data_IF_421593089639
#
_entry.id   IF_421593089639
#
_cell.length_a   1.000
_cell.length_b   1.000
_cell.length_c   1.000
_cell.angle_alpha   90.00
_cell.angle_beta   90.00
_cell.angle_gamma   90.00
#
_symmetry.space_group_name_H-M   'P 1'
#
loop_
_entity.id
_entity.type
_entity.pdbx_description
1 polymer ?
#
# COMPACT_ATOMS: atom_id res chain seq x y z
N UNK A 1 -18.32 17.37 -38.61
CA UNK A 1 -17.15 18.53 -38.20
C UNK A 1 -18.11 19.21 -36.61
N UNK A 2 -17.38 18.84 -35.42
CA UNK A 2 -17.69 20.34 -34.17
C UNK A 2 -16.71 19.52 -32.95
N UNK A 3 -15.64 20.74 -33.33
CA UNK A 3 -14.40 20.75 -32.83
C UNK A 3 -14.59 21.64 -31.30
N UNK A 4 -15.61 20.87 -30.41
CA UNK A 4 -15.45 21.26 -29.28
C UNK A 4 -14.17 21.51 -28.05
N UNK A 5 -13.50 22.32 -28.62
CA UNK A 5 -12.37 22.77 -27.97
C UNK A 5 -11.43 22.15 -26.30
N UNK A 6 -10.59 21.24 -26.96
CA UNK A 6 -9.87 20.71 -26.03
C UNK A 6 -9.06 21.86 -25.13
N UNK A 7 -9.73 22.46 -24.15
CA UNK A 7 -9.42 23.36 -23.54
C UNK A 7 -8.45 22.00 -22.36
N UNK A 8 -6.86 22.48 -22.89
CA UNK A 8 -5.84 21.48 -22.40
C UNK A 8 -5.67 21.75 -20.94
N UNK A 9 -7.18 21.04 -19.88
CA UNK A 9 -6.84 21.12 -18.70
C UNK A 9 -5.71 20.25 -17.59
N UNK A 10 -5.31 21.51 -17.47
CA UNK A 10 -3.82 21.67 -16.67
C UNK A 10 -3.57 20.23 -15.88
N UNK A 11 -3.40 19.17 -15.89
CA UNK A 11 -2.89 18.10 -15.37
C UNK A 11 -2.25 18.63 -13.89
N UNK A 12 -2.80 18.16 -12.85
CA UNK A 12 -2.00 18.55 -11.36
C UNK A 12 -2.46 16.82 -10.71
N UNK A 13 -2.12 16.83 -9.59
CA UNK A 13 -2.23 16.06 -8.30
C UNK A 13 -3.71 16.74 -7.48
N UNK A 14 -4.66 15.08 -7.74
CA UNK A 14 -6.05 15.06 -7.75
C UNK A 14 -6.17 15.06 -5.69
N UNK A 15 -6.76 15.55 -4.70
CA UNK A 15 -7.05 14.71 -3.42
C UNK A 15 -8.59 13.86 -3.96
N UNK A 16 -8.38 12.83 -3.12
CA UNK A 16 -9.70 11.69 -3.26
C UNK A 16 -10.79 12.16 -2.86
N UNK A 17 -11.34 13.08 -2.87
CA UNK A 17 -12.66 13.66 -1.98
C UNK A 17 -13.13 14.98 -2.57
N UNK A 18 -13.74 15.35 -0.69
CA UNK A 18 -13.85 16.94 -0.42
C UNK A 18 -13.91 16.71 1.24
N UNK A 19 -13.01 15.69 1.16
CA UNK A 19 -12.72 16.04 2.68
C UNK A 19 -11.59 14.80 3.05
N UNK A 20 -11.07 15.68 3.99
CA UNK A 20 -10.19 15.01 5.05
C UNK A 20 -9.70 13.46 5.84
N UNK A 21 -9.65 12.62 5.76
CA UNK A 21 -9.72 11.08 6.48
C UNK A 21 -9.62 11.33 7.28
N UNK A 22 -8.14 11.97 8.19
CA UNK A 22 -8.18 12.78 9.60
C UNK A 22 -8.36 14.27 9.96
N UNK A 23 -9.00 14.29 10.92
CA UNK A 23 -9.28 15.89 11.49
C UNK A 23 -8.95 15.87 12.72
N UNK A 24 -8.29 14.78 13.57
CA UNK A 24 -7.17 15.10 14.83
C UNK A 24 -6.79 13.86 15.32
N UNK A 25 -5.81 13.74 16.53
CA UNK A 25 -5.27 12.57 16.68
C UNK A 25 -5.60 11.05 16.76
N UNK A 26 -5.24 10.08 16.50
CA UNK A 26 -5.98 8.96 15.95
C UNK A 26 -6.41 8.34 16.88
N UNK A 27 -6.09 8.98 18.83
CA UNK A 27 -6.54 8.63 19.68
C UNK A 27 -8.25 9.09 20.06
N UNK A 28 -8.73 10.14 19.39
CA UNK A 28 -9.64 10.76 19.01
C UNK A 28 -10.38 10.29 18.24
N UNK A 29 -11.48 9.52 18.19
CA UNK A 29 -12.56 8.65 17.44
C UNK A 29 -13.89 9.30 17.33
N UNK A 30 -13.78 9.46 19.05
CA UNK A 30 -15.29 10.04 19.33
C UNK A 30 -15.54 11.75 18.94
N UNK A 31 -16.68 11.83 18.10
CA UNK A 31 -16.56 13.23 18.52
C UNK A 31 -16.72 14.38 19.21
N UNK A 32 -16.52 15.44 18.93
CA UNK A 32 -16.90 16.21 19.95
C UNK A 32 -17.32 17.49 19.18
N UNK A 33 -18.54 17.80 20.33
CA UNK A 33 -19.39 19.20 19.74
C UNK A 33 -18.65 20.16 20.52
N UNK A 34 -17.73 21.38 19.65
CA UNK A 34 -17.90 22.86 20.39
C UNK A 34 -18.27 23.66 19.35
N UNK A 35 -18.79 24.27 20.21
CA UNK A 35 -19.66 26.06 19.60
C UNK A 35 -20.05 25.75 18.23
N UNK A 36 -19.77 25.74 17.04
CA UNK A 36 -20.42 25.75 15.81
C UNK A 36 -19.82 24.50 14.99
N UNK A 37 -18.68 23.78 15.87
CA UNK A 37 -17.89 22.90 14.80
C UNK A 37 -17.47 21.65 15.49
N UNK A 38 -18.31 20.31 14.79
CA UNK A 38 -17.93 19.34 15.08
C UNK A 38 -16.60 18.89 15.45
N UNK A 39 -15.47 18.59 15.88
CA UNK A 39 -14.10 17.92 15.80
C UNK A 39 -14.39 16.48 15.73
N UNK A 40 -12.66 15.62 15.32
CA UNK A 40 -13.03 14.49 15.45
C UNK A 40 -13.99 13.34 14.44
N UNK A 41 -15.05 14.45 13.64
CA UNK A 41 -15.74 13.81 12.57
C UNK A 41 -15.01 12.78 11.48
N UNK A 42 -14.31 13.42 11.16
CA UNK A 42 -13.04 12.16 10.16
C UNK A 42 -12.95 10.90 10.59
N UNK A 43 -12.38 11.42 11.38
CA UNK A 43 -11.40 10.15 12.32
C UNK A 43 -12.66 9.32 12.69
N UNK A 44 -13.92 9.80 13.27
CA UNK A 44 -15.22 8.62 13.56
C UNK A 44 -15.24 8.31 12.47
N UNK A 45 -16.08 8.74 11.54
CA UNK A 45 -16.21 8.45 9.85
C UNK A 45 -14.99 6.72 9.32
N UNK A 46 -14.06 7.40 9.56
CA UNK A 46 -12.90 6.69 8.83
C UNK A 46 -12.86 5.20 9.66
N UNK A 47 -12.87 5.61 10.77
CA UNK A 47 -12.69 4.82 12.11
C UNK A 47 -13.76 3.34 12.60
N UNK A 48 -15.41 4.04 12.08
CA UNK A 48 -16.36 3.35 12.00
C UNK A 48 -16.57 2.44 10.77
N UNK A 49 -16.37 3.53 9.45
CA UNK A 49 -16.64 2.91 8.17
C UNK A 49 -15.24 1.24 8.25
N UNK A 50 -14.15 1.21 8.66
CA UNK A 50 -13.23 0.38 8.41
C UNK A 50 -13.87 -0.46 9.75
N UNK A 51 -14.59 0.10 10.83
CA UNK A 51 -15.15 -1.20 11.39
C UNK A 51 -16.45 -1.67 11.07
N UNK A 52 -16.68 -0.84 9.57
CA UNK A 52 -18.26 -1.71 9.59
C UNK A 52 -17.53 -2.81 8.29
N UNK A 53 -17.04 -2.55 7.24
CA UNK A 53 -16.48 -3.61 6.26
C UNK A 53 -15.32 -4.52 7.32
N UNK A 54 -15.01 -4.39 8.77
CA UNK A 54 -13.91 -5.46 9.42
C UNK A 54 -15.08 -6.35 10.03
N UNK A 55 -16.05 -5.87 10.33
CA UNK A 55 -17.12 -6.92 10.98
C UNK A 55 -18.03 -7.96 9.56
N UNK A 56 -17.36 -7.34 8.51
CA UNK A 56 -18.22 -8.42 7.74
C UNK A 56 -16.98 -8.50 5.80
N UNK A 57 -15.41 -8.67 6.87
CA UNK A 57 -14.14 -8.95 6.03
C UNK A 57 -14.84 -10.19 5.10
N UNK A 58 -15.73 -11.00 5.16
CA UNK A 58 -16.16 -12.26 4.10
C UNK A 58 -16.97 -11.65 3.35
N UNK A 59 -17.33 -10.27 3.52
CA UNK A 59 -18.53 -10.71 2.67
C UNK A 59 -17.86 -9.17 1.39
N UNK A 60 -18.17 -9.10 -0.15
CA UNK A 60 -18.33 -8.43 -0.97
C UNK A 60 -19.54 -7.58 -0.91
N UNK A 61 -19.09 -6.24 -1.04
CA UNK A 61 -20.33 -5.70 -0.79
C UNK A 61 -20.85 -4.76 -2.48
N UNK A 62 -22.04 -5.11 -3.14
CA UNK A 62 -22.15 -3.82 -4.03
C UNK A 62 -21.90 -2.62 -4.20
N UNK A 63 -20.79 -1.87 -4.82
CA UNK A 63 -20.60 -0.14 -4.86
C UNK A 63 -22.01 0.51 -6.00
N UNK A 64 -23.00 -0.01 -4.91
CA UNK A 64 -23.93 1.22 -5.23
C UNK A 64 -24.64 1.93 -4.66
N UNK A 65 -25.46 2.75 -4.73
CA UNK A 65 -26.62 3.94 -3.50
C UNK A 65 -26.91 3.40 -2.63
N UNK A 66 -27.57 2.28 -2.25
CA UNK A 66 -28.00 1.21 -1.48
C UNK A 66 -26.99 0.74 -0.59
N UNK A 67 -25.88 0.10 -1.07
CA UNK A 67 -24.98 -0.19 0.09
C UNK A 67 -24.41 1.30 0.81
N UNK A 68 -24.38 2.16 0.07
CA UNK A 68 -23.52 3.62 0.42
C UNK A 68 -24.78 3.97 1.60
N UNK A 69 -26.17 3.61 1.14
CA UNK A 69 -27.09 4.34 1.98
C UNK A 69 -27.11 3.73 3.58
N UNK A 70 -27.15 1.98 3.46
CA UNK A 70 -26.83 1.38 4.20
C UNK A 70 -25.70 1.83 5.56
N UNK A 71 -24.63 1.79 4.65
CA UNK A 71 -23.09 2.27 5.74
C UNK A 71 -23.50 3.75 6.21
N UNK A 72 -24.36 4.66 5.27
CA UNK A 72 -24.85 5.74 5.91
C UNK A 72 -25.45 5.63 7.24
N UNK A 73 -26.47 4.85 7.20
CA UNK A 73 -27.40 4.86 8.36
C UNK A 73 -26.62 4.08 9.47
N UNK A 74 -25.92 2.92 9.32
CA UNK A 74 -24.97 2.26 10.49
C UNK A 74 -24.03 3.54 10.79
N UNK A 75 -23.67 4.31 10.20
CA UNK A 75 -22.47 5.48 10.79
C UNK A 75 -23.36 6.69 11.30
N UNK A 76 -24.68 7.09 10.79
CA UNK A 76 -25.62 7.86 11.52
C UNK A 76 -26.36 7.34 13.00
N UNK A 77 -26.98 6.23 13.19
CA UNK A 77 -27.05 5.22 14.53
C UNK A 77 -25.58 5.82 15.11
N UNK A 78 -24.12 5.36 15.20
CA UNK A 78 -23.37 5.53 16.14
C UNK A 78 -23.35 7.04 16.26
N UNK A 79 -23.70 7.89 15.62
CA UNK A 79 -23.55 9.39 16.02
C UNK A 79 -24.64 9.86 17.11
N UNK A 80 -25.70 9.10 16.77
CA UNK A 80 -27.03 9.88 17.59
C UNK A 80 -26.68 9.26 18.63
N UNK A 81 -26.26 8.53 19.27
CA UNK A 81 -25.56 8.01 20.69
C UNK A 81 -24.71 9.06 21.43
N UNK A 82 -24.12 10.51 20.43
CA UNK A 82 -23.66 11.38 20.71
C UNK A 82 -24.23 12.52 20.91
N UNK A 83 -25.95 12.21 20.40
CA UNK A 83 -26.45 13.38 19.80
C UNK A 83 -26.00 14.80 18.90
N UNK A 84 -25.46 13.63 17.72
CA UNK A 84 -25.06 14.01 16.77
C UNK A 84 -25.60 13.90 15.49
N UNK A 85 -26.43 14.86 14.51
CA UNK A 85 -27.05 14.62 13.05
C UNK A 85 -26.17 14.98 12.31
N UNK A 86 -25.75 14.60 11.25
CA UNK A 86 -24.60 14.94 10.20
C UNK A 86 -25.19 14.77 8.48
N UNK A 87 -25.34 15.73 7.94
CA UNK A 87 -26.05 15.43 6.72
C UNK A 87 -25.08 15.26 5.62
N UNK A 88 -25.66 14.57 4.40
CA UNK A 88 -25.41 13.05 4.10
C UNK A 88 -25.27 13.11 2.84
N UNK A 89 -24.73 14.02 2.22
CA UNK A 89 -23.79 14.03 0.90
C UNK A 89 -22.27 13.93 0.88
N UNK A 90 -21.93 14.03 1.95
CA UNK A 90 -20.79 14.39 2.24
C UNK A 90 -19.82 12.80 2.84
N UNK A 91 -20.87 12.27 3.52
CA UNK A 91 -20.50 10.80 3.41
C UNK A 91 -20.43 9.48 2.53
N UNK A 92 -21.34 9.92 1.79
CA UNK A 92 -21.94 8.97 1.13
C UNK A 92 -20.64 8.91 -0.03
N UNK A 93 -19.89 10.41 -0.83
CA UNK A 93 -19.56 9.95 -1.64
C UNK A 93 -17.99 10.35 -1.32
N UNK A 94 -17.43 10.72 0.28
CA UNK A 94 -16.53 11.64 -0.11
C UNK A 94 -15.57 10.65 1.05
N UNK A 95 -15.91 9.63 1.91
CA UNK A 95 -15.37 8.91 2.93
C UNK A 95 -14.86 7.78 2.07
N UNK A 96 -15.66 6.75 1.08
CA UNK A 96 -15.43 5.80 0.69
C UNK A 96 -13.90 6.33 -0.39
N UNK A 97 -14.29 7.13 -1.42
CA UNK A 97 -13.04 7.84 -2.25
C UNK A 97 -12.01 7.66 -1.44
N UNK A 98 -11.70 8.70 -0.34
CA UNK A 98 -10.60 8.86 0.60
C UNK A 98 -10.10 7.24 0.99
N UNK A 99 -10.57 6.52 1.63
CA UNK A 99 -10.67 5.17 1.93
C UNK A 99 -10.26 4.59 0.76
N UNK A 100 -10.62 4.25 -0.43
CA UNK A 100 -10.04 3.83 -1.66
C UNK A 100 -8.37 4.32 -2.17
N UNK A 101 -8.43 5.93 -2.23
CA UNK A 101 -6.98 6.30 -2.33
C UNK A 101 -6.31 5.83 -1.51
N UNK A 102 -6.45 5.79 -0.35
CA UNK A 102 -5.11 5.27 0.72
C UNK A 102 -5.05 3.50 0.75
N UNK A 103 -6.15 2.86 -0.12
CA UNK A 103 -5.79 1.77 -0.25
C UNK A 103 -6.15 0.96 1.07
N UNK A 104 -7.37 1.07 1.73
CA UNK A 104 -7.75 0.54 2.82
C UNK A 104 -8.55 0.23 2.42
N UNK A 105 -9.82 0.58 1.93
CA UNK A 105 -11.00 -0.25 1.16
C UNK A 105 -10.51 -0.48 -0.60
N UNK A 106 -11.14 -1.72 -1.25
CA UNK A 106 -10.84 -1.34 -2.81
C UNK A 106 -12.20 -1.46 -3.46
N UNK A 107 -12.66 -0.59 -4.63
CA UNK A 107 -13.56 -1.08 -5.35
C UNK A 107 -13.38 -1.80 -6.55
N UNK A 108 -13.96 -3.10 -7.43
CA UNK A 108 -13.51 -3.53 -8.49
C UNK A 108 -14.52 -4.44 -9.05
N UNK A 109 -14.42 -4.29 -10.68
CA UNK A 109 -15.42 -4.93 -11.29
C UNK A 109 -15.24 -6.63 -11.29
N UNK A 110 -16.90 -7.19 -11.06
CA UNK A 110 -17.21 -8.69 -11.11
C UNK A 110 -17.59 -8.87 -12.39
N UNK A 111 -17.21 -8.13 -13.45
CA UNK A 111 -17.92 -8.62 -14.74
C UNK A 111 -19.27 -7.65 -15.11
N UNK A 112 -19.32 -7.24 -14.15
CA UNK A 112 -20.67 -5.89 -14.54
C UNK A 112 -21.43 -4.96 -13.60
N UNK A 113 -20.79 -5.70 -12.30
CA UNK A 113 -21.02 -5.02 -10.96
C UNK A 113 -19.94 -4.45 -10.71
N UNK A 114 -19.72 -3.27 -9.97
CA UNK A 114 -18.89 -2.99 -8.99
C UNK A 114 -18.82 -3.48 -7.39
N UNK A 115 -17.95 -3.91 -7.08
CA UNK A 115 -17.81 -4.63 -5.67
C UNK A 115 -16.99 -3.52 -4.92
N UNK A 116 -16.90 -4.22 -3.66
CA UNK A 116 -16.14 -3.09 -2.85
C UNK A 116 -15.78 -3.89 -1.16
N UNK A 117 -14.56 -4.09 -0.92
CA UNK A 117 -14.46 -4.57 -0.13
C UNK A 117 -13.03 -4.05 1.15
N UNK A 118 -13.08 -4.36 2.34
CA UNK A 118 -12.39 -4.06 3.15
C UNK A 118 -10.95 -4.90 2.72
N UNK A 119 -10.03 -3.69 2.55
CA UNK A 119 -8.32 -4.65 2.14
C UNK A 119 -7.64 -5.00 2.98
N UNK A 120 -6.48 -6.29 3.25
CA UNK A 120 -5.78 -6.38 4.27
C UNK A 120 -5.01 -5.39 4.56
N UNK A 121 -4.82 -4.73 3.81
CA UNK A 121 -3.99 -3.25 5.04
C UNK A 121 -5.04 -2.50 5.69
N UNK A 122 -6.38 -2.42 5.15
CA UNK A 122 -7.62 -2.08 5.77
C UNK A 122 -7.74 -2.83 7.36
N UNK A 123 -7.45 -3.80 6.91
CA UNK A 123 -8.24 -4.87 8.15
C UNK A 123 -6.60 -4.83 9.43
N UNK A 124 -5.89 -4.51 8.95
CA UNK A 124 -4.41 -4.51 9.74
C UNK A 124 -3.91 -3.13 10.37
N UNK A 125 -4.83 -2.03 9.43
CA UNK A 125 -4.65 -0.47 9.69
C UNK A 125 -5.67 -0.38 10.89
N UNK A 126 -6.76 -1.40 10.82
CA UNK A 126 -8.12 -0.79 11.66
C UNK A 126 -7.50 -1.98 13.12
N UNK A 127 -7.38 -2.92 13.12
CA UNK A 127 -6.92 -3.78 14.19
C UNK A 127 -6.16 -2.85 14.87
N UNK A 128 -4.70 -2.87 14.43
CA UNK A 128 -3.59 -1.24 14.85
C UNK A 128 -4.60 -0.29 15.74
N UNK A 129 -5.50 0.24 14.92
CA UNK A 129 -5.86 1.46 15.53
C UNK A 129 -6.61 1.12 16.66
N UNK A 130 -7.52 0.37 16.66
CA UNK A 130 -8.25 -0.68 17.69
C UNK A 130 -7.58 -0.83 18.68
N UNK A 131 -6.37 -1.62 18.90
CA UNK A 131 -5.47 -1.63 19.75
C UNK A 131 -4.54 -0.98 19.97
N UNK A 132 -4.19 0.31 19.41
CA UNK A 132 -4.09 1.44 19.92
C UNK A 132 -5.09 2.45 20.68
N UNK A 133 -6.24 2.64 20.25
CA UNK A 133 -7.55 3.27 21.15
C UNK A 133 -7.61 2.34 22.47
N UNK A 134 -7.63 0.90 22.81
CA UNK A 134 -7.79 0.73 23.89
C UNK A 134 -6.66 0.29 25.24
N UNK A 135 -4.90 0.61 24.13
CA UNK A 135 -3.93 0.20 25.15
C UNK A 135 -3.66 2.10 25.27
N UNK A 136 -3.47 2.93 24.16
CA UNK A 136 -3.08 4.03 24.30
C UNK A 136 -1.41 3.72 23.94
N UNK A 137 -0.74 2.65 23.94
CA UNK A 137 0.66 2.77 23.68
C UNK A 137 1.28 4.00 22.36
N UNK A 138 2.01 3.96 23.09
CA UNK A 138 3.33 4.91 22.33
C UNK A 138 3.75 3.95 20.70
N UNK A 139 4.11 2.48 21.20
CA UNK A 139 5.01 1.95 20.54
C UNK A 139 3.98 1.13 19.29
N UNK A 140 2.76 1.24 19.82
CA UNK A 140 1.25 1.02 18.85
C UNK A 140 0.51 2.01 18.05
N UNK A 141 0.94 3.41 18.59
CA UNK A 141 0.94 4.21 17.51
C UNK A 141 1.95 4.86 16.73
N UNK A 142 3.01 4.34 17.33
CA UNK A 142 4.40 4.52 16.05
C UNK A 142 4.20 3.31 15.03
N UNK A 143 3.73 2.03 15.60
CA UNK A 143 3.31 0.63 14.23
C UNK A 143 1.89 1.54 13.32
N UNK A 144 1.36 1.92 14.12
CA UNK A 144 -0.11 2.31 13.27
C UNK A 144 0.29 3.56 12.41
N UNK A 145 1.25 4.71 12.63
CA UNK A 145 1.80 5.52 11.63
C UNK A 145 2.67 4.85 10.50
N UNK A 146 3.45 3.51 11.00
CA UNK A 146 4.33 3.50 10.22
C UNK A 146 3.42 2.72 9.24
N UNK A 147 2.22 2.07 9.75
CA UNK A 147 1.53 1.12 8.64
C UNK A 147 0.78 2.14 7.74
N UNK A 148 0.13 3.66 8.33
CA UNK A 148 -0.38 4.55 7.22
C UNK A 148 1.25 4.92 6.40
N UNK A 149 2.14 5.13 6.90
CA UNK A 149 3.14 5.71 5.81
C UNK A 149 3.20 4.35 4.86
N UNK A 150 2.91 3.21 4.92
CA UNK A 150 3.34 2.29 3.73
C UNK A 150 2.11 2.57 2.95
N UNK A 151 1.30 2.92 3.64
CA UNK A 151 -0.01 2.83 2.30
C UNK A 151 0.07 4.04 1.82
N UNK A 152 0.36 5.36 2.61
CA UNK A 152 0.98 6.18 1.22
C UNK A 152 1.82 6.32 0.57
N UNK A 153 3.00 5.79 0.63
CA UNK A 153 4.27 5.55 -0.66
C UNK A 153 3.20 4.48 -1.44
N UNK A 154 2.59 4.15 -1.30
CA UNK A 154 1.89 3.13 -2.22
C UNK A 154 0.70 3.62 -3.35
N UNK A 155 0.16 4.63 -2.74
CA UNK A 155 -0.48 5.53 -3.53
C UNK A 155 -0.30 5.93 -4.52
N UNK A 156 -0.77 5.91 -5.79
CA UNK A 156 -0.19 6.25 -7.38
C UNK A 156 -1.60 6.71 -8.28
N UNK A 157 -0.92 7.84 -9.15
CA UNK A 157 -1.95 8.28 -10.11
C UNK A 157 -1.27 6.84 -11.19
N UNK A 158 -2.68 7.20 -12.33
CA UNK A 158 -3.82 7.46 -12.14
C UNK A 158 -4.29 5.82 -10.92
N UNK A 159 -5.40 6.84 -9.65
CA UNK A 159 -5.31 6.06 -8.97
C UNK A 159 -6.97 5.23 -9.16
N UNK A 160 -7.47 3.77 -8.51
CA UNK A 160 -8.71 3.46 -9.11
C UNK A 160 -9.65 4.53 -8.59
N UNK A 161 -9.37 5.66 -7.56
CA UNK A 161 -10.31 6.82 -7.25
C UNK A 161 -11.29 6.91 -8.14
N UNK A 162 -12.50 7.40 -8.07
CA UNK A 162 -13.23 7.35 -9.32
C UNK A 162 -12.80 9.24 -10.65
N UNK A 163 -11.44 9.51 -10.46
CA UNK A 163 -10.97 10.60 -11.48
C UNK A 163 -10.86 10.71 -12.47
N UNK A 164 -11.17 10.68 -13.64
CA UNK A 164 -10.56 10.36 -15.35
C UNK A 164 -9.58 11.59 -15.45
N UNK A 165 -9.49 12.22 -14.71
CA UNK A 165 -8.88 13.72 -14.65
C UNK A 165 -7.16 13.41 -14.80
N UNK A 166 -7.04 12.24 -13.59
CA UNK A 166 -6.18 11.81 -13.59
C UNK A 166 -5.11 10.81 -14.17
N UNK A 167 -6.03 10.33 -15.45
CA UNK A 167 -5.95 8.96 -16.37
C UNK A 167 -4.76 8.84 -16.95
N UNK A 168 -3.48 9.98 -17.18
CA UNK A 168 -2.63 10.40 -17.77
C UNK A 168 -1.67 10.43 -16.98
N UNK A 169 -1.64 10.83 -15.79
CA UNK A 169 -0.54 10.82 -14.78
C UNK A 169 -0.28 9.56 -14.10
N UNK A 170 0.78 9.00 -14.28
CA UNK A 170 2.04 7.85 -13.94
C UNK A 170 2.82 7.92 -12.83
N UNK A 171 2.32 8.35 -11.54
CA UNK A 171 3.56 8.49 -10.43
C UNK A 171 2.78 8.00 -9.19
N UNK A 172 4.01 8.20 -8.19
CA UNK A 172 3.35 7.69 -6.86
C UNK A 172 3.23 9.40 -6.00
N UNK A 173 2.51 10.31 -6.00
CA UNK A 173 2.26 11.88 -5.50
C UNK A 173 2.96 11.63 -3.61
N UNK A 174 2.94 10.57 -2.99
CA UNK A 174 3.37 10.44 -1.55
C UNK A 174 5.17 10.32 -1.57
N UNK A 175 5.05 9.56 -2.78
CA UNK A 175 6.90 9.01 -2.73
C UNK A 175 7.68 10.54 -2.84
N UNK A 176 7.01 11.41 -4.23
CA UNK A 176 7.36 12.47 -4.91
C UNK A 176 7.47 13.49 -3.19
N UNK A 177 6.61 13.61 -2.54
CA UNK A 177 6.31 14.84 -1.51
C UNK A 177 7.68 14.05 -0.48
N UNK A 178 7.54 12.82 0.02
CA UNK A 178 8.45 12.71 1.12
C UNK A 178 9.89 12.62 0.51
N UNK A 179 9.92 12.26 -0.65
CA UNK A 179 11.64 12.63 -0.98
C UNK A 179 12.01 13.99 -1.15
N UNK A 180 10.89 15.16 -1.58
CA UNK A 180 11.39 16.40 -1.37
C UNK A 180 11.37 17.09 -0.32
N UNK A 181 10.20 16.46 0.88
CA UNK A 181 10.75 16.89 2.20
C UNK A 181 12.03 16.51 2.87
N UNK A 182 12.11 15.21 2.57
CA UNK A 182 13.81 15.14 3.03
C UNK A 182 14.86 15.80 2.64
N UNK A 183 14.73 15.81 0.97
CA UNK A 183 15.99 16.89 0.39
C UNK A 183 15.88 18.21 0.80
N UNK A 184 14.50 19.03 1.32
CA UNK A 184 14.38 20.62 1.46
C UNK A 184 14.32 20.64 2.90
N UNK A 185 13.92 19.36 3.86
CA UNK A 185 13.91 19.41 5.43
C UNK A 185 12.98 20.42 5.57
N UNK A 186 12.61 21.00 4.98
CA UNK A 186 11.13 22.01 5.13
C UNK A 186 10.12 22.26 3.83
N UNK A 187 8.72 22.15 3.85
CA UNK A 187 8.21 22.70 2.50
C UNK A 187 7.05 23.98 3.10
N UNK A 188 6.63 24.46 2.45
CA UNK A 188 5.10 25.43 2.79
C UNK A 188 4.82 24.80 2.11
N UNK A 189 2.99 25.56 2.33
CA UNK A 189 2.39 25.44 2.16
C UNK A 189 1.57 25.73 0.46
N UNK A 190 2.54 27.17 -0.42
CA UNK A 190 2.04 27.40 -1.57
C UNK A 190 3.02 26.74 -2.43
N UNK A 191 4.53 26.33 -2.17
CA UNK A 191 5.12 25.30 -2.91
C UNK A 191 4.17 24.15 -3.34
N UNK A 192 3.50 23.56 -2.09
CA UNK A 192 2.68 21.90 -2.46
C UNK A 192 1.46 22.75 -3.66
N UNK A 193 0.70 23.88 -3.22
CA UNK A 193 -0.42 24.00 -3.65
C UNK A 193 0.00 24.85 -4.90
N UNK A 194 0.96 24.76 -5.21
CA UNK A 194 1.04 25.82 -6.64
C UNK A 194 2.53 25.16 -7.49
N UNK A 195 3.11 24.77 -7.05
CA UNK A 195 4.41 23.52 -7.79
C UNK A 195 4.52 22.33 -7.11
N UNK A 196 4.41 21.48 -6.44
CA UNK A 196 4.53 20.07 -6.53
C UNK A 196 3.26 19.77 -6.93
N UNK A 197 2.32 20.11 -6.79
CA UNK A 197 1.14 19.27 -7.28
C UNK A 197 1.01 19.57 -8.86
N UNK A 198 1.98 19.99 -9.73
CA UNK A 198 1.91 20.51 -11.28
C UNK A 198 3.17 18.95 -11.59
N UNK A 199 4.11 18.60 -10.65
CA UNK A 199 4.68 17.70 -10.90
C UNK A 199 4.26 15.72 -11.68
N UNK A 200 4.18 15.54 -12.97
CA UNK A 200 3.43 15.11 -13.84
C UNK A 200 4.25 13.69 -14.04
N UNK A 201 5.67 14.43 -14.50
CA UNK A 201 6.79 13.52 -14.80
C UNK A 201 8.35 13.81 -14.15
N UNK A 202 9.25 12.64 -14.83
CA UNK A 202 11.13 12.73 -14.32
C UNK A 202 11.23 14.20 -14.19
N UNK A 203 11.13 15.10 -15.53
CA UNK A 203 11.82 15.97 -16.08
C UNK A 203 11.36 17.19 -15.17
N UNK A 204 10.16 17.41 -15.05
CA UNK A 204 9.93 18.46 -13.78
C UNK A 204 10.00 18.27 -12.55
N UNK A 205 9.95 16.82 -12.30
CA UNK A 205 10.42 16.67 -10.62
C UNK A 205 12.01 17.10 -10.96
N UNK A 206 12.74 16.66 -11.22
CA UNK A 206 14.44 16.89 -11.68
C UNK A 206 14.44 18.50 -11.49
N UNK A 207 13.49 19.12 -12.68
CA UNK A 207 13.81 20.48 -12.41
C UNK A 207 13.46 21.29 -11.33
N UNK A 208 12.47 20.69 -10.29
CA UNK A 208 12.16 21.13 -9.09
C UNK A 208 13.28 20.92 -8.22
N UNK A 209 13.60 19.73 -7.98
CA UNK A 209 14.70 18.96 -7.01
C UNK A 209 16.24 19.65 -7.15
N UNK A 210 16.47 19.43 -8.33
CA UNK A 210 17.67 20.15 -8.46
C UNK A 210 17.87 21.77 -8.07
N UNK A 211 17.12 22.59 -8.74
CA UNK A 211 16.89 24.29 -9.43
C UNK A 211 16.57 24.82 -7.92
N UNK A 212 15.88 23.94 -6.92
CA UNK A 212 15.58 24.83 -6.10
C UNK A 212 16.41 25.07 -4.25
N UNK A 213 17.36 24.44 -4.70
CA UNK A 213 18.19 23.80 -3.53
C UNK A 213 18.75 25.41 -2.97
N UNK A 214 18.45 26.87 -3.38
CA UNK A 214 19.50 27.98 -3.55
C UNK A 214 18.17 28.89 -2.99
N UNK A 215 16.87 28.81 -3.40
CA UNK A 215 15.86 29.67 -3.18
C UNK A 215 14.94 29.67 -1.53
N UNK A 216 15.46 30.31 -0.43
CA UNK A 216 14.14 30.57 0.16
C UNK A 216 13.13 30.75 -0.18
N UNK A 217 12.50 29.74 -0.30
CA UNK A 217 10.28 29.75 -0.60
C UNK A 217 10.63 30.50 -1.64
N UNK A 218 10.18 29.56 -2.97
CA UNK A 218 9.16 29.51 -3.92
C UNK A 218 9.43 30.98 -4.41
N UNK A 219 9.74 31.46 -5.99
CA UNK A 219 9.48 32.71 -6.29
C UNK A 219 7.72 33.27 -6.30
N UNK A 220 7.59 34.19 -5.59
CA UNK A 220 5.97 34.45 -5.60
C UNK A 220 5.39 34.35 -7.28
N UNK A 221 5.17 33.71 -7.62
CA UNK A 221 4.44 33.36 -8.94
C UNK A 221 2.99 33.68 -7.75
N UNK A 222 2.73 35.08 -7.85
CA UNK A 222 1.17 35.50 -7.77
C UNK A 222 0.48 34.38 -8.38
N UNK A 223 -0.33 33.44 -7.75
CA UNK A 223 -1.27 32.41 -8.60
C UNK A 223 -2.26 33.45 -9.09
N UNK A 224 -2.43 33.79 -10.54
CA UNK A 224 -3.68 34.90 -10.58
C UNK A 224 -5.12 33.67 -10.93
N UNK A 225 -4.84 32.54 -10.33
CA UNK A 225 -6.46 31.97 -10.11
C UNK A 225 -6.84 31.21 -8.58
N UNK A 226 -7.43 31.80 -7.89
CA UNK A 226 -7.73 31.11 -6.40
C UNK A 226 -8.87 29.70 -7.05
N UNK A 227 -7.90 28.97 -8.11
CA UNK A 227 -8.59 27.08 -8.26
C UNK A 227 -8.71 26.89 -7.01
N UNK A 228 -10.05 26.80 -6.59
CA UNK A 228 -10.01 25.89 -5.10
C UNK A 228 -9.47 24.45 -5.17
N UNK A 229 -9.89 23.97 -6.49
CA UNK A 229 -9.13 22.75 -6.47
C UNK A 229 -7.27 22.72 -6.79
N UNK A 230 -6.52 23.35 -6.55
CA UNK A 230 -5.30 23.14 -6.41
C UNK A 230 -5.03 23.04 -5.17
N UNK A 231 -5.71 24.03 -4.13
CA UNK A 231 -5.68 23.76 -2.34
C UNK A 231 -6.16 22.37 -1.49
N UNK A 232 -7.07 21.81 -2.73
CA UNK A 232 -7.54 20.32 -2.54
C UNK A 232 -6.65 19.18 -1.66
N UNK A 233 -5.24 19.24 -2.42
CA UNK A 233 -4.16 18.09 -2.06
C UNK A 233 -3.90 18.71 -0.58
N UNK A 234 -3.43 20.16 -0.43
CA UNK A 234 -3.08 20.33 1.00
C UNK A 234 -4.25 20.42 1.84
N UNK A 235 -5.33 20.95 1.44
CA UNK A 235 -6.38 20.96 2.84
C UNK A 235 -6.92 19.82 2.91
N UNK A 236 -6.53 18.69 2.64
CA UNK A 236 -7.86 17.05 2.70
C UNK A 236 -6.11 16.31 2.74
N UNK A 237 -5.39 15.93 2.17
CA UNK A 237 -3.88 15.15 2.01
C UNK A 237 -3.69 15.53 3.59
N UNK A 238 -2.35 17.03 3.06
CA UNK A 238 -1.61 16.95 4.05
C UNK A 238 -1.83 17.69 5.14
N UNK A 239 -3.26 18.16 5.27
CA UNK A 239 -4.03 18.59 6.88
C UNK A 239 -4.65 17.38 7.77
N UNK A 240 -4.56 16.17 6.78
CA UNK A 240 -4.85 14.82 7.42
C UNK A 240 -3.59 14.37 8.54
N UNK A 241 -2.71 14.44 7.34
CA UNK A 241 -1.35 14.15 8.49
C UNK A 241 -0.63 14.79 9.49
N UNK A 242 -1.07 16.09 9.24
CA UNK A 242 -0.68 17.02 10.26
C UNK A 242 -2.05 16.59 11.76
N UNK A 243 -3.07 16.46 11.17
CA UNK A 243 -4.14 15.72 12.09
C UNK A 243 -3.39 14.76 12.98
N UNK A 244 -2.95 13.99 12.32
CA UNK A 244 -2.24 12.65 13.30
C UNK A 244 -0.86 12.80 13.44
N UNK A 245 -0.29 14.05 13.36
CA UNK A 245 1.19 14.32 14.17
C UNK A 245 2.23 13.94 12.89
N UNK A 246 1.83 13.15 12.00
CA UNK A 246 2.78 12.91 10.77
C UNK A 246 3.56 14.11 10.62
N UNK A 247 2.88 15.02 10.25
CA UNK A 247 3.53 16.31 10.27
C UNK A 247 3.63 17.21 11.17
N UNK A 248 4.47 18.58 11.21
CA UNK A 248 4.08 19.69 12.15
C UNK A 248 4.59 20.80 11.01
N UNK A 249 3.71 22.03 11.47
CA UNK A 249 3.81 23.02 10.88
C UNK A 249 4.74 23.81 11.70
N UNK A 250 5.85 24.71 11.68
CA UNK A 250 6.09 25.92 12.30
C UNK A 250 6.51 26.70 11.29
N UNK A 251 6.20 28.07 11.79
CA UNK A 251 6.39 29.59 10.80
C UNK A 251 5.97 29.50 9.45
N UNK A 252 5.28 28.62 8.86
CA UNK A 252 3.91 27.95 7.48
C UNK A 252 5.08 27.33 7.08
N UNK A 253 5.69 26.37 7.63
CA UNK A 253 7.42 25.27 7.24
C UNK A 253 6.16 23.94 7.53
N UNK A 254 6.20 23.41 6.85
CA UNK A 254 5.68 21.76 6.98
C UNK A 254 7.49 21.20 7.01
N UNK A 255 7.19 20.22 8.56
CA UNK A 255 8.54 19.42 8.65
C UNK A 255 7.90 17.87 8.71
N UNK A 256 8.64 17.01 9.02
CA UNK A 256 8.12 15.65 9.24
C UNK A 256 7.97 15.96 10.80
N UNK A 257 7.16 15.39 11.60
CA UNK A 257 7.16 15.17 13.10
C UNK A 257 8.75 14.33 13.16
N UNK A 258 9.82 15.19 14.22
CA UNK A 258 11.28 14.24 14.94
C UNK A 258 10.54 12.44 14.89
N UNK A 259 9.54 12.61 15.82
CA UNK A 259 9.11 10.79 16.78
C UNK A 259 9.12 10.38 15.31
N UNK A 260 8.67 10.68 14.19
CA UNK A 260 8.67 9.65 13.40
C UNK A 260 9.30 10.10 12.05
N UNK A 261 10.02 10.43 12.42
CA UNK A 261 11.19 10.80 11.04
C UNK A 261 12.05 9.02 10.50
N UNK A 262 12.67 8.64 11.50
CA UNK A 262 12.96 6.91 11.49
C UNK A 262 11.73 6.17 10.72
N UNK A 263 10.97 6.36 10.83
CA UNK A 263 9.60 5.75 9.87
C UNK A 263 9.99 6.06 7.92
N UNK A 264 9.81 7.70 7.99
CA UNK A 264 10.04 7.93 6.87
C UNK A 264 11.57 7.69 6.38
N UNK A 265 12.67 7.88 6.79
CA UNK A 265 14.06 7.41 6.51
C UNK A 265 14.08 6.06 6.00
N UNK A 266 13.49 5.12 7.08
CA UNK A 266 13.71 3.58 6.36
C UNK A 266 12.87 3.29 5.08
N UNK A 267 12.12 4.29 4.46
CA UNK A 267 11.73 3.91 3.39
C UNK A 267 12.25 4.90 2.04
N UNK A 268 12.39 6.21 2.51
CA UNK A 268 12.77 7.28 1.72
C UNK A 268 14.26 6.96 1.15
N UNK A 269 15.47 6.24 2.01
CA UNK A 269 16.81 6.21 1.48
C UNK A 269 16.97 4.77 1.01
N UNK A 270 15.49 4.16 0.42
CA UNK A 270 15.63 3.26 -0.56
C UNK A 270 14.74 3.35 -1.76
N UNK A 271 14.53 4.42 -1.97
CA UNK A 271 13.65 5.26 -3.06
C UNK A 271 15.13 5.70 -4.25
N UNK A 272 15.08 4.86 -5.56
CA UNK A 272 15.69 5.15 -6.77
C UNK A 272 14.93 6.38 -7.09
N UNK A 273 15.11 7.96 -7.57
CA UNK A 273 14.59 8.79 -7.89
C UNK A 273 14.11 8.48 -9.34
N UNK A 274 14.92 7.81 -10.12
CA UNK A 274 14.43 7.46 -11.67
C UNK A 274 13.20 6.49 -11.89
N UNK A 275 13.36 5.37 -11.48
CA UNK A 275 12.85 4.42 -11.38
C UNK A 275 11.68 4.47 -10.43
N UNK A 276 10.84 4.54 -8.96
CA UNK A 276 10.76 4.38 -8.00
C UNK A 276 9.56 5.58 -7.76
N UNK A 277 9.57 6.81 -8.12
CA UNK A 277 8.87 7.98 -8.65
C UNK A 277 7.54 7.81 -9.33
N UNK A 278 7.88 7.62 -10.78
CA UNK A 278 7.15 7.57 -12.28
C UNK A 278 6.98 5.96 -12.25
N UNK A 279 5.26 5.75 -12.95
CA UNK A 279 5.55 4.79 -13.89
C UNK A 279 5.69 4.97 -15.19
N UNK A 280 6.28 3.85 -15.98
CA UNK A 280 7.13 4.29 -17.06
C UNK A 280 5.71 3.84 -18.24
N UNK A 281 5.43 5.23 -19.16
CA UNK A 281 4.62 5.63 -20.09
C UNK A 281 4.34 4.24 -21.18
N UNK A 282 5.16 3.32 -21.28
CA UNK A 282 5.04 2.28 -22.03
C UNK A 282 4.15 1.20 -21.68
N UNK A 283 3.78 1.33 -20.50
CA UNK A 283 2.43 0.49 -20.05
C UNK A 283 0.98 0.88 -20.68
N UNK A 284 0.94 0.29 -21.83
CA UNK A 284 -0.27 0.54 -22.46
C UNK A 284 -1.55 0.06 -21.61
N UNK A 285 -2.23 1.25 -21.31
CA UNK A 285 -3.72 1.60 -20.54
C UNK A 285 -4.85 0.27 -20.49
N UNK A 286 -4.37 -1.01 -21.55
CA UNK A 286 -5.14 -1.25 -22.05
C UNK A 286 -5.15 -3.24 -21.82
N UNK A 287 -4.10 -3.54 -20.77
CA UNK A 287 -4.50 -5.15 -20.14
C UNK A 287 -4.12 -5.23 -18.96
N UNK A 288 -5.24 -6.50 -18.50
CA UNK A 288 -5.13 -6.85 -16.88
C UNK A 288 -4.03 -7.54 -16.52
N UNK A 289 -2.54 -6.62 -16.91
CA UNK A 289 -1.57 -6.86 -16.96
C UNK A 289 -0.89 -6.59 -15.34
N UNK A 290 0.30 -8.27 -14.55
CA UNK A 290 0.06 -8.07 -13.39
C UNK A 290 1.35 -6.19 -12.96
N UNK A 291 0.62 -5.78 -11.79
CA UNK A 291 1.79 -4.84 -11.43
C UNK A 291 2.98 -5.64 -11.20
N UNK A 292 3.68 -4.99 -12.43
CA UNK A 292 5.52 -5.33 -11.64
C UNK A 292 5.78 -4.42 -10.51
N UNK A 293 5.53 -6.06 -9.39
CA UNK A 293 5.88 -5.32 -8.19
C UNK A 293 7.36 -5.10 -7.73
N UNK A 294 7.63 -4.35 -6.97
CA UNK A 294 9.51 -4.49 -6.91
C UNK A 294 9.55 -5.61 -5.99
N UNK A 295 10.36 -6.69 -6.46
CA UNK A 295 11.00 -7.53 -5.47
C UNK A 295 11.38 -7.00 -3.84
N UNK A 296 11.09 -6.94 -2.98
CA UNK A 296 11.48 -6.51 -1.93
C UNK A 296 12.45 -7.15 -1.41
N UNK A 297 13.92 -6.71 -1.94
CA UNK A 297 15.14 -7.58 -1.29
C UNK A 297 15.49 -7.70 0.01
N UNK A 298 14.71 -6.39 0.77
CA UNK A 298 14.61 -6.13 2.33
C UNK A 298 14.21 -7.17 3.16
N UNK A 299 12.64 -8.36 2.85
CA UNK A 299 12.37 -9.23 3.06
C UNK A 299 13.03 -10.81 2.75
N UNK A 300 13.96 -10.75 1.88
CA UNK A 300 14.84 -11.48 0.97
C UNK A 300 16.06 -11.63 2.16
N UNK A 301 16.34 -10.53 2.75
CA UNK A 301 17.44 -10.57 3.88
C UNK A 301 16.86 -11.49 4.90
N UNK A 302 15.82 -10.58 5.20
CA UNK A 302 15.13 -11.27 6.39
C UNK A 302 15.07 -12.67 6.74
N UNK A 303 14.73 -13.37 5.52
CA UNK A 303 14.46 -14.51 5.61
C UNK A 303 15.58 -15.27 6.08
N UNK A 304 16.36 -14.85 5.53
CA UNK A 304 18.25 -15.43 5.55
C UNK A 304 18.98 -14.92 7.12
N UNK A 305 18.01 -13.98 7.52
CA UNK A 305 18.96 -13.70 8.82
C UNK A 305 18.85 -14.53 10.02
N UNK A 306 19.92 -14.64 10.26
CA UNK A 306 20.31 -16.15 11.67
C UNK A 306 19.72 -17.61 11.24
N UNK A 307 19.58 -17.80 9.51
CA UNK A 307 19.64 -19.16 9.57
C UNK A 307 20.76 -19.72 9.14
N UNK A 308 20.56 -21.35 9.82
CA UNK A 308 21.53 -22.36 9.97
C UNK A 308 21.47 -23.43 9.60
N UNK A 309 19.97 -23.62 8.61
CA UNK A 309 19.88 -24.56 8.44
C UNK A 309 18.83 -24.43 7.47
N UNK A 310 19.33 -25.20 5.71
CA UNK A 310 17.76 -25.23 4.88
C UNK A 310 16.64 -25.63 5.76
N UNK A 311 15.36 -25.27 4.84
CA UNK A 311 14.20 -25.63 5.22
C UNK A 311 13.65 -27.11 5.83
N UNK A 312 14.20 -28.02 4.31
CA UNK A 312 14.00 -29.18 4.16
C UNK A 312 14.94 -29.97 5.06
N UNK A 313 16.01 -29.57 6.10
CA UNK A 313 16.98 -29.88 6.43
C UNK A 313 16.16 -31.43 7.17
N UNK A 314 15.33 -30.91 8.11
CA UNK A 314 15.26 -32.31 9.06
C UNK A 314 13.87 -33.18 8.45
N UNK A 315 13.46 -32.99 7.07
CA UNK A 315 12.13 -33.13 6.96
C UNK A 315 12.21 -33.97 5.59
N UNK A 316 13.28 -34.13 4.50
CA UNK A 316 13.73 -34.41 3.15
C UNK A 316 15.07 -35.13 3.10
N UNK A 317 15.38 -36.35 3.12
CA UNK A 317 16.48 -36.92 3.37
C UNK A 317 17.21 -37.44 2.33
N UNK A 318 16.12 -37.98 1.34
CA UNK A 318 16.14 -38.58 -0.04
C UNK A 318 15.23 -38.08 -0.96
N UNK A 319 15.40 -38.08 -2.23
CA UNK A 319 14.55 -37.59 -3.52
C UNK A 319 14.41 -38.75 -4.60
N UNK A 320 13.83 -39.10 -5.41
CA UNK A 320 13.21 -39.89 -5.80
C UNK A 320 13.59 -39.91 -7.45
N UNK A 321 14.26 -40.74 -8.50
CA UNK A 321 14.61 -40.55 -9.91
C UNK A 321 14.20 -41.45 -10.52
N UNK A 322 13.20 -41.47 -11.65
CA UNK A 322 13.38 -42.67 -12.45
C UNK A 322 13.31 -44.07 -11.59
N UNK A 323 12.27 -44.11 -10.35
CA UNK A 323 12.48 -45.15 -9.00
C UNK A 323 13.29 -45.58 -8.84
N UNK A 324 14.61 -44.72 -8.73
CA UNK A 324 16.17 -44.79 -7.96
C UNK A 324 15.84 -43.91 -6.68
N UNK A 325 16.23 -44.01 -5.49
CA UNK A 325 16.51 -43.05 -4.21
C UNK A 325 17.94 -42.86 -4.49
N UNK A 326 17.74 -41.11 -4.28
CA UNK A 326 19.21 -40.72 -4.20
C UNK A 326 19.35 -39.88 -2.93
N UNK A 327 20.03 -39.72 -1.93
CA UNK A 327 20.41 -39.36 -1.00
C UNK A 327 20.44 -37.51 -1.00
N UNK A 328 19.80 -36.90 -0.30
CA UNK A 328 19.56 -34.78 -0.56
C UNK A 328 20.61 -34.79 0.49
N UNK A 329 21.95 -34.19 0.00
CA UNK A 329 22.34 -32.97 0.93
C UNK A 329 21.95 -31.42 1.26
N UNK A 330 21.79 -31.39 2.42
CA UNK A 330 21.66 -30.02 2.66
C UNK A 330 22.75 -28.90 2.49
N UNK A 331 23.99 -29.45 3.24
CA UNK A 331 24.81 -28.79 3.46
C UNK A 331 25.39 -27.54 2.19
N UNK A 332 25.82 -26.89 3.08
CA UNK A 332 26.35 -25.44 2.28
C UNK A 332 27.73 -24.72 2.55
N UNK A 333 28.68 -23.55 2.44
CA UNK A 333 29.76 -23.20 1.96
C UNK A 333 29.18 -21.95 3.17
N UNK A 334 30.05 -21.70 3.77
CA UNK A 334 30.57 -20.24 4.93
C UNK A 334 30.60 -19.20 4.24
N UNK A 335 29.75 -18.18 3.72
CA UNK A 335 30.01 -16.65 3.03
C UNK A 335 31.44 -16.00 3.75
N UNK A 336 31.64 -15.39 2.94
CA UNK A 336 33.03 -14.39 3.64
C UNK A 336 32.26 -13.36 4.87
N UNK A 337 30.85 -13.46 5.13
CA UNK A 337 30.29 -12.69 6.29
C UNK A 337 30.34 -13.69 7.92
N UNK A 338 30.76 -14.89 7.37
CA UNK A 338 31.08 -15.86 8.39
C UNK A 338 29.46 -16.38 9.02
N UNK A 339 28.53 -16.51 7.54
CA UNK A 339 27.30 -16.99 7.57
C UNK A 339 27.57 -18.04 6.66
N UNK A 340 26.46 -19.94 7.08
CA UNK A 340 25.76 -20.41 6.12
C UNK A 340 25.32 -19.60 4.67
N UNK A 341 25.61 -20.11 3.23
CA UNK A 341 24.94 -19.93 2.62
C UNK A 341 23.91 -20.42 1.92
N UNK A 342 22.45 -20.01 2.35
CA UNK A 342 21.23 -20.04 1.95
C UNK A 342 20.79 -19.32 0.41
N UNK A 343 19.66 -19.96 -0.37
CA UNK A 343 18.79 -18.93 -1.10
C UNK A 343 17.47 -18.67 -0.77
N UNK A 344 17.05 -17.38 -0.88
CA UNK A 344 15.30 -17.38 -0.12
C UNK A 344 14.55 -17.96 -1.34
N UNK A 345 13.73 -18.41 -1.22
CA UNK A 345 12.79 -19.26 -2.33
C UNK A 345 11.34 -18.68 -1.99
N UNK A 346 10.25 -18.46 -2.51
CA UNK A 346 8.84 -18.00 -3.02
C UNK A 346 8.15 -19.57 -2.72
N UNK A 347 7.74 -19.90 -1.90
CA UNK A 347 6.57 -21.11 -2.23
C UNK A 347 5.45 -20.34 -3.68
N UNK A 348 4.84 -19.78 -2.89
CA UNK A 348 4.18 -19.37 -4.03
C UNK A 348 5.03 -18.21 -5.02
N UNK A 349 4.45 -18.60 -6.70
CA UNK A 349 5.59 -17.63 -7.37
C UNK A 349 5.09 -16.42 -7.40
N UNK A 350 6.19 -15.61 -7.53
CA UNK A 350 5.93 -14.13 -7.86
C UNK A 350 4.98 -13.95 -9.31
N UNK A 351 5.28 -14.58 -10.36
CA UNK A 351 4.49 -14.35 -11.01
C UNK A 351 3.26 -14.40 -11.22
N UNK A 352 2.77 -14.87 -9.96
CA UNK A 352 0.92 -15.08 -9.67
C UNK A 352 0.51 -13.80 -8.68
N UNK A 353 1.93 -12.53 -8.48
CA UNK A 353 1.02 -12.44 -7.45
C UNK A 353 -0.04 -11.36 -7.61
N UNK A 354 0.20 -11.15 -8.90
CA UNK A 354 -1.57 -10.19 -9.26
C UNK A 354 -2.73 -11.02 -9.06
N UNK A 355 -2.99 -12.46 -8.85
CA UNK A 355 -3.59 -13.24 -9.20
C UNK A 355 -4.08 -13.36 -7.54
N UNK A 356 -2.89 -13.61 -6.68
CA UNK A 356 -2.83 -13.39 -5.20
C UNK A 356 -3.55 -12.40 -4.51
N UNK A 357 -3.04 -11.27 -5.20
CA UNK A 357 -3.82 -9.99 -4.59
C UNK A 357 -4.96 -9.81 -5.26
N UNK A 358 -5.13 -9.36 -6.00
CA UNK A 358 -6.82 -9.53 -7.42
C UNK A 358 -7.48 -10.28 -6.10
N UNK A 359 -7.67 -11.81 -6.19
CA UNK A 359 -8.21 -12.46 -5.51
C UNK A 359 -8.08 -12.62 -3.96
N UNK A 360 -7.50 -12.84 -3.27
CA UNK A 360 -7.16 -12.65 -1.98
C UNK A 360 -6.01 -11.97 -1.13
N UNK A 361 -5.83 -10.59 -1.21
CA UNK A 361 -5.35 -9.51 -1.13
C UNK A 361 -3.87 -9.54 -0.55
N UNK A 362 -3.43 -11.00 -0.72
CA UNK A 362 -1.84 -11.24 0.08
C UNK A 362 -1.06 -10.82 -0.97
N UNK A 363 0.05 -10.21 -0.30
CA UNK A 363 1.56 -10.10 -0.94
C UNK A 363 2.28 -11.21 -0.73
N UNK A 364 2.82 -12.16 -2.03
CA UNK A 364 3.33 -13.22 -2.47
C UNK A 364 4.54 -13.01 -1.91
N UNK A 365 4.97 -11.52 -1.74
CA UNK A 365 6.39 -11.21 -1.45
C UNK A 365 6.58 -10.79 0.22
N UNK A 366 6.27 -11.68 0.84
CA UNK A 366 6.31 -11.75 2.61
C UNK A 366 7.09 -13.08 2.91
N UNK A 367 7.27 -12.41 4.25
CA UNK A 367 8.20 -13.67 5.23
C UNK A 367 7.64 -15.00 4.80
N UNK A 368 6.00 -15.31 5.60
CA UNK A 368 5.19 -16.02 5.59
C UNK A 368 5.01 -16.66 3.88
N UNK A 369 5.67 -16.29 2.89
CA UNK A 369 5.56 -17.13 1.85
C UNK A 369 6.99 -17.21 1.47
N UNK A 370 8.16 -17.22 1.99
CA UNK A 370 9.51 -16.84 2.09
C UNK A 370 10.02 -18.32 2.96
N UNK A 371 10.69 -19.54 2.12
CA UNK A 371 11.71 -19.98 3.18
C UNK A 371 12.94 -20.25 2.57
N UNK A 372 14.09 -20.35 3.67
CA UNK A 372 15.39 -20.73 3.31
C UNK A 372 16.14 -21.63 2.79
N UNK A 373 16.77 -22.03 1.40
CA UNK A 373 17.16 -23.20 1.11
C UNK A 373 18.39 -23.92 0.73
N UNK A 374 18.90 -24.46 0.93
CA UNK A 374 20.31 -24.94 0.08
C UNK A 374 19.82 -24.98 -1.42
N UNK A 375 21.52 -24.44 -1.49
CA UNK A 375 21.14 -24.59 -3.19
C UNK A 375 20.70 -26.10 -3.89
N UNK A 376 20.83 -26.93 -3.82
CA UNK A 376 20.63 -28.11 -4.26
C UNK A 376 18.85 -28.24 -3.84
N UNK A 377 18.30 -28.01 -2.89
CA UNK A 377 16.66 -27.86 -2.64
C UNK A 377 16.21 -26.53 -3.61
N UNK A 378 16.95 -25.70 -3.38
CA UNK A 378 16.48 -24.52 -5.03
C UNK A 378 16.33 -24.91 -6.02
N UNK A 379 17.13 -25.70 -6.42
CA UNK A 379 17.43 -26.08 -7.70
C UNK A 379 16.06 -27.10 -7.98
N UNK A 380 15.98 -28.46 -7.44
CA UNK A 380 15.40 -29.63 -7.06
C UNK A 380 13.72 -28.56 -7.46
N UNK A 381 13.41 -27.66 -6.75
CA UNK A 381 11.89 -26.98 -6.70
C UNK A 381 12.00 -26.18 -8.18
N UNK A 382 12.99 -25.78 -8.85
CA UNK A 382 12.76 -24.97 -9.65
C UNK A 382 13.40 -25.52 -11.57
N UNK A 383 13.57 -26.94 -11.37
CA UNK A 383 14.41 -27.52 -12.57
C UNK A 383 13.60 -29.37 -12.52
N UNK A 384 14.02 -29.59 -10.99
CA UNK A 384 13.50 -31.08 -10.89
C UNK A 384 12.16 -31.61 -11.57
N UNK A 385 12.05 -32.40 -11.48
CA UNK A 385 11.26 -33.75 -12.43
C UNK A 385 9.85 -33.73 -11.04
N UNK A 386 8.73 -33.93 -11.61
CA UNK A 386 7.74 -33.63 -10.79
C UNK A 386 7.57 -34.83 -9.85
N UNK A 387 8.09 -36.02 -9.99
CA UNK A 387 8.79 -36.92 -9.31
C UNK A 387 9.31 -36.63 -7.89
N UNK A 388 10.70 -35.75 -8.09
CA UNK A 388 11.49 -35.21 -7.31
C UNK A 388 11.16 -34.03 -6.35
N UNK A 389 9.84 -33.08 -7.20
CA UNK A 389 9.25 -31.99 -6.37
C UNK A 389 8.27 -32.74 -5.50
N UNK A 390 7.24 -34.10 -5.65
CA UNK A 390 6.47 -33.93 -5.16
C UNK A 390 6.63 -34.05 -3.14
N UNK A 391 8.21 -35.06 -3.19
CA UNK A 391 8.30 -35.23 -1.99
C UNK A 391 8.80 -34.04 -1.21
N UNK A 392 8.61 -32.25 -1.21
CA UNK A 392 8.55 -31.37 -1.01
C UNK A 392 6.99 -30.56 -0.38
N UNK A 393 6.27 -31.57 -1.99
CA UNK A 393 5.14 -30.65 -1.26
C UNK A 393 4.63 -30.61 -0.44
N UNK A 394 3.75 -31.47 0.87
CA UNK A 394 3.37 -31.63 1.53
C UNK A 394 4.19 -30.58 2.56
N UNK A 395 4.83 -30.34 2.93
CA UNK A 395 5.94 -29.74 3.60
C UNK A 395 5.67 -27.95 3.26
N UNK A 396 5.43 -27.52 2.09
CA UNK A 396 5.08 -26.17 0.86
C UNK A 396 3.31 -25.84 1.85
N UNK A 397 3.07 -27.12 1.72
CA UNK A 397 1.74 -26.44 2.05
C UNK A 397 1.22 -26.30 3.35
N UNK A 398 1.88 -27.26 4.09
CA UNK A 398 1.98 -27.05 5.64
C UNK A 398 2.16 -25.67 5.95
N UNK A 399 3.79 -25.69 5.68
CA UNK A 399 3.97 -24.14 5.64
C UNK A 399 3.00 -23.08 5.06
N UNK A 400 2.18 -22.87 4.26
CA UNK A 400 1.34 -22.20 3.45
C UNK A 400 -0.14 -21.65 5.16
N UNK A 401 -0.06 -23.41 4.95
CA UNK A 401 -1.43 -23.33 5.94
C UNK A 401 -1.71 -22.81 7.54
N UNK A 402 -0.41 -22.89 7.49
CA UNK A 402 -0.16 -22.34 8.66
C UNK A 402 0.05 -21.17 8.76
N UNK A 403 0.66 -20.21 8.01
CA UNK A 403 0.55 -18.98 7.27
C UNK A 403 -0.11 -18.33 7.25
N UNK A 404 -1.37 -18.87 7.30
CA UNK A 404 -2.89 -18.69 7.10
C UNK A 404 -3.03 -18.50 5.32
N UNK A 405 -2.46 -19.05 4.51
CA UNK A 405 -2.46 -19.42 2.94
C UNK A 405 -3.85 -20.32 3.04
N UNK A 406 -4.66 -20.12 3.37
CA UNK A 406 -5.71 -21.21 3.52
C UNK A 406 -6.78 -21.36 2.37
N UNK A 407 -6.46 -20.63 1.06
CA UNK A 407 -7.32 -20.52 -0.22
C UNK A 407 -6.32 -21.72 -1.35
N UNK A 408 -5.32 -21.77 -0.79
CA UNK A 408 -3.90 -22.71 -2.00
C UNK A 408 -4.42 -24.11 -1.27
N UNK A 409 -4.74 -24.67 -2.38
CA UNK A 409 -5.05 -26.27 -2.23
C UNK A 409 -3.53 -26.72 -2.73
N UNK A 410 -3.36 -28.26 -2.19
CA UNK A 410 -2.56 -29.51 -2.81
C UNK A 410 -2.75 -29.27 -4.27
N UNK A 411 -3.31 -29.42 -4.94
CA UNK A 411 -3.46 -29.66 -6.63
C UNK A 411 -3.32 -27.93 -7.21
N UNK A 412 -3.70 -27.26 -6.60
CA UNK A 412 -3.07 -25.61 -7.05
C UNK A 412 -1.39 -25.50 -6.83
N UNK A 413 -1.69 -25.96 -5.59
CA UNK A 413 0.31 -26.06 -5.40
C UNK A 413 1.26 -26.97 -6.46
N UNK A 414 0.51 -27.97 -6.30
CA UNK A 414 1.01 -28.87 -7.79
C UNK A 414 1.33 -28.23 -8.90
N UNK A 415 0.34 -27.28 -9.39
CA UNK A 415 0.17 -26.79 -10.59
C UNK A 415 1.10 -25.54 -10.78
N UNK A 416 1.64 -25.01 -9.50
CA UNK A 416 2.85 -23.93 -9.90
C UNK A 416 4.23 -24.80 -10.12
N UNK A 417 4.04 -26.02 -9.32
CA UNK A 417 5.89 -26.76 -9.68
C UNK A 417 5.77 -27.60 -10.89
N UNK A 418 4.89 -28.30 -11.23
CA UNK A 418 4.49 -29.49 -12.42
C UNK A 418 4.65 -28.37 -13.46
N UNK A 419 4.42 -27.09 -13.86
CA UNK A 419 4.46 -26.85 -15.23
C UNK A 419 6.05 -27.18 -15.50
N UNK A 420 5.83 -27.51 -16.97
CA UNK A 420 6.82 -28.46 -17.70
C UNK A 420 7.41 -27.10 -18.01
N UNK A 421 8.97 -27.46 -17.97
CA UNK A 421 10.18 -26.10 -18.60
C UNK A 421 9.59 -25.89 -20.07
N UNK A 422 9.55 -24.11 -20.47
CA UNK A 422 9.24 -23.54 -21.18
C UNK A 422 8.71 -21.97 -20.66
N UNK A 423 9.30 -21.16 -20.79
CA UNK A 423 10.29 -20.65 -22.00
C UNK A 423 11.46 -20.19 -21.60
N UNK A 424 12.82 -19.95 -22.29
CA UNK A 424 13.88 -19.16 -21.96
C UNK A 424 13.55 -17.60 -22.54
#
# INVERSE_FOLDING_TARGET
MSWRNSINKRQFWRAPGNKRIFDGELSNVIPVVEERNIKYICNFYSYHTLQYFMNNKDKDFIYNNVTLQELFDYLQAKLTQYHIIYDTNTVKGHLIKSLVFYKLLQIYDDGNIKKMRITFAGVDFYEKWNNYLTTKSNELLSNLIDSFVRLLLDVKYPSNSLYKVTDNMHLYPFRIFFVMLDKFQHINKKFISNTMIDITDIEIFKEEYYNNITKDNAKNKESTTKDNARLKFYSWCICSFKAINLLLEDKKQLIINPTYQHIIDKYISNINIENDLFIPSDVDNNINEPIKRIRNQLIKQLVLENVDKCYFSDKVSNIKHNNKVFELHHDTFITRNNKYYFEAHHILPFSNADLFCKQNDKNVDSLENLIPLCSNCHRILTFGTSQEIEVFIPYLINHLLINKWTFITIDKLKDFYYKDSVTI
#
